data_IF_709716248311
#
_entry.id   IF_709716248311
#
_cell.length_a   1.000
_cell.length_b   1.000
_cell.length_c   1.000
_cell.angle_alpha   90.00
_cell.angle_beta   90.00
_cell.angle_gamma   90.00
#
_symmetry.space_group_name_H-M   'P 1'
#
loop_
_entity.id
_entity.type
_entity.pdbx_description
1 polymer ?
#
# COMPACT_ATOMS: atom_id res chain seq x y z
N UNK A 1 -11.76 -14.92 8.01
CA UNK A 1 -11.16 -13.48 8.08
C UNK A 1 -12.01 -12.64 9.39
N UNK A 2 -13.17 -12.18 8.76
CA UNK A 2 -14.36 -11.56 9.29
C UNK A 2 -14.62 -11.69 10.67
N UNK A 3 -14.69 -13.12 10.76
CA UNK A 3 -14.80 -13.25 12.46
C UNK A 3 -13.99 -13.49 13.43
N UNK A 4 -12.86 -14.33 13.29
CA UNK A 4 -11.27 -14.13 14.04
C UNK A 4 -11.13 -12.26 14.22
N UNK A 5 -11.61 -11.33 13.30
CA UNK A 5 -10.77 -9.74 13.73
C UNK A 5 -11.99 -9.20 14.23
N UNK A 6 -13.33 -9.85 14.08
CA UNK A 6 -14.53 -9.04 14.74
C UNK A 6 -14.00 -9.76 16.82
N UNK A 7 -13.74 -10.98 16.78
CA UNK A 7 -13.47 -11.17 17.84
C UNK A 7 -11.97 -10.55 19.05
N UNK A 8 -10.96 -10.80 17.80
CA UNK A 8 -9.83 -9.74 18.69
C UNK A 8 -9.91 -8.40 18.83
N UNK A 9 -10.94 -7.47 17.87
CA UNK A 9 -11.47 -6.14 18.04
C UNK A 9 -12.03 -6.34 19.32
N UNK A 10 -13.14 -7.16 19.20
CA UNK A 10 -14.07 -6.87 20.65
C UNK A 10 -13.11 -7.10 21.61
N UNK A 11 -12.27 -8.15 21.94
CA UNK A 11 -11.32 -8.45 23.01
C UNK A 11 -9.87 -6.67 23.49
N UNK A 12 -10.12 -6.66 22.33
CA UNK A 12 -9.15 -5.06 22.52
C UNK A 12 -9.51 -3.95 21.55
N UNK A 13 -10.27 -3.75 22.11
CA UNK A 13 -11.28 -2.21 21.51
C UNK A 13 -10.25 -1.14 21.63
N UNK A 14 -9.22 -0.92 22.53
CA UNK A 14 -8.46 0.44 22.37
C UNK A 14 -7.31 -0.13 21.52
N UNK A 15 -7.16 -0.88 20.09
CA UNK A 15 -5.61 -1.31 19.60
C UNK A 15 -6.08 -0.40 18.61
N UNK A 16 -4.53 -0.51 17.67
CA UNK A 16 -4.67 -0.01 16.71
C UNK A 16 -4.64 -0.96 15.55
N UNK A 17 -5.66 -1.11 14.30
CA UNK A 17 -5.30 -1.87 13.31
C UNK A 17 -4.61 -1.47 12.41
N UNK A 18 -3.55 -2.19 12.05
CA UNK A 18 -2.02 -2.09 10.91
C UNK A 18 -2.66 -3.10 9.83
N UNK A 19 -2.75 -2.54 8.71
CA UNK A 19 -2.93 -2.91 7.22
C UNK A 19 -2.20 -2.76 6.64
N UNK A 20 -2.03 -3.80 5.66
CA UNK A 20 -0.48 -3.75 4.98
C UNK A 20 -0.88 -5.16 3.59
N UNK A 21 -0.01 -4.77 2.80
CA UNK A 21 -0.10 -5.98 1.44
C UNK A 21 1.11 -5.18 0.41
N UNK A 22 1.60 -6.39 -0.38
CA UNK A 22 2.08 -5.99 -1.85
C UNK A 22 1.97 -6.35 -2.99
N UNK A 23 1.84 -5.51 -3.68
CA UNK A 23 1.39 -5.17 -5.23
C UNK A 23 -0.52 -5.76 -4.98
N UNK A 24 -0.81 -6.62 -5.96
CA UNK A 24 -2.66 -7.13 -5.44
C UNK A 24 -2.72 -7.02 -3.51
N UNK A 25 -2.02 -7.73 -3.53
CA UNK A 25 -2.41 -7.44 -1.80
C UNK A 25 -2.13 -6.32 -1.18
N UNK A 26 -2.15 -4.58 -1.61
CA UNK A 26 -1.71 -3.31 -1.50
C UNK A 26 -3.19 -3.22 -2.13
N UNK A 27 -3.41 -3.61 -2.98
CA UNK A 27 -4.99 -3.06 -3.74
C UNK A 27 -5.85 -3.64 -2.75
N UNK A 28 -5.95 -4.97 -2.06
CA UNK A 28 -7.07 -5.55 -1.29
C UNK A 28 -6.56 -4.69 -0.11
N UNK A 29 -5.44 -4.35 0.60
CA UNK A 29 -5.46 -3.87 2.05
C UNK A 29 -6.02 -2.27 1.89
N UNK A 30 -5.94 -1.92 0.65
CA UNK A 30 -6.74 -0.22 0.38
C UNK A 30 -8.09 -0.45 1.00
N UNK A 31 -8.97 -1.58 0.22
CA UNK A 31 -9.94 -1.80 -0.12
C UNK A 31 -10.69 -2.17 1.54
N UNK A 32 -9.97 -2.93 1.97
CA UNK A 32 -10.17 -3.60 3.36
C UNK A 32 -10.34 -2.48 4.22
N UNK A 33 -8.90 -1.52 4.79
CA UNK A 33 -9.02 -0.10 5.77
C UNK A 33 -10.10 0.56 5.16
N UNK A 34 -10.66 0.95 3.87
CA UNK A 34 -11.83 1.66 3.64
C UNK A 34 -12.98 0.92 4.20
N UNK A 35 -13.25 -0.44 4.00
CA UNK A 35 -14.27 -1.23 4.25
C UNK A 35 -14.68 -1.47 6.05
N UNK A 36 -13.33 -1.25 6.74
CA UNK A 36 -13.47 -1.14 8.12
C UNK A 36 -14.32 0.40 8.44
N UNK A 37 -13.79 1.33 8.29
CA UNK A 37 -14.35 2.76 8.39
C UNK A 37 -15.55 2.56 8.18
N UNK A 38 -15.93 2.57 6.85
CA UNK A 38 -17.41 2.94 6.25
C UNK A 38 -18.13 2.06 6.77
N UNK A 39 -18.07 0.69 7.45
CA UNK A 39 -18.74 -0.06 7.82
C UNK A 39 -19.21 0.00 9.67
N UNK A 40 -18.40 1.19 10.00
CA UNK A 40 -18.37 1.13 11.87
C UNK A 40 -18.07 0.31 12.19
N UNK A 41 -16.85 -0.73 11.50
CA UNK A 41 -16.34 -1.61 12.49
C UNK A 41 -15.15 -1.06 13.39
N UNK A 42 -14.57 0.00 12.72
CA UNK A 42 -13.25 0.93 13.58
C UNK A 42 -13.74 2.15 13.51
N UNK A 43 -13.18 3.02 14.21
CA UNK A 43 -13.12 4.38 14.06
C UNK A 43 -11.52 4.68 13.02
N UNK A 44 -12.07 5.89 11.97
CA UNK A 44 -10.67 6.36 11.29
C UNK A 44 -8.93 6.34 12.16
N UNK A 45 -9.31 7.02 13.42
CA UNK A 45 -7.83 6.98 14.01
C UNK A 45 -7.31 5.42 14.63
N UNK A 46 -8.11 4.61 14.21
CA UNK A 46 -7.24 3.38 14.51
C UNK A 46 -7.12 2.54 13.92
N UNK A 47 -7.42 3.02 12.00
CA UNK A 47 -7.19 2.52 11.07
C UNK A 47 -5.71 2.93 10.81
N UNK A 48 -4.31 2.30 10.38
CA UNK A 48 -3.16 2.74 9.82
C UNK A 48 -2.97 1.67 8.55
N UNK A 49 -2.81 2.40 7.47
CA UNK A 49 -2.28 1.33 6.28
C UNK A 49 -1.41 2.02 5.74
N UNK A 50 -0.45 0.83 5.48
CA UNK A 50 1.29 1.16 4.72
C UNK A 50 1.11 -0.03 3.89
N UNK A 51 0.83 -0.01 2.54
CA UNK A 51 1.07 -0.49 1.33
C UNK A 51 2.51 -0.56 0.47
N UNK A 52 2.66 -1.93 -0.03
CA UNK A 52 3.83 -1.47 -0.94
C UNK A 52 3.37 -1.89 -2.25
N UNK A 53 4.03 -1.33 -3.30
CA UNK A 53 4.17 -1.13 -4.80
C UNK A 53 2.31 -1.28 -5.09
N UNK A 54 1.56 -0.94 -4.21
CA UNK A 54 0.07 -0.87 -4.39
C UNK A 54 -0.25 0.10 -6.41
N UNK A 55 -1.02 -1.05 -6.68
CA UNK A 55 -1.52 -0.56 -7.88
C UNK A 55 -2.70 0.32 -7.94
N UNK A 56 -2.99 1.12 -8.64
CA UNK A 56 -4.48 1.89 -8.56
C UNK A 56 -5.50 1.05 -8.54
N UNK A 57 -6.50 1.54 -7.23
CA UNK A 57 -7.12 0.50 -7.07
C UNK A 57 -8.72 0.66 -7.15
N UNK A 58 -9.09 1.90 -7.81
CA UNK A 58 -10.41 2.37 -7.95
C UNK A 58 -10.37 3.76 -8.51
N UNK A 59 -11.15 4.35 -9.28
CA UNK A 59 -11.85 5.68 -9.98
C UNK A 59 -11.61 6.60 -8.84
N UNK A 60 -11.38 7.96 -9.44
CA UNK A 60 -11.85 9.38 -8.48
C UNK A 60 -12.34 8.96 -7.61
N UNK A 61 -13.20 8.71 -7.61
CA UNK A 61 -14.45 8.41 -6.63
C UNK A 61 -14.14 7.88 -5.44
N UNK A 62 -13.69 6.73 -5.66
CA UNK A 62 -13.12 5.40 -4.68
C UNK A 62 -11.80 6.30 -3.98
N UNK A 63 -11.07 6.81 -4.54
CA UNK A 63 -9.48 7.65 -4.37
C UNK A 63 -10.48 8.57 -3.11
N UNK A 64 -10.68 9.46 -3.52
CA UNK A 64 -11.70 10.75 -2.38
C UNK A 64 -12.30 10.47 -1.32
N UNK A 65 -13.17 8.94 -1.58
CA UNK A 65 -13.76 8.59 -0.23
C UNK A 65 -12.75 7.85 0.61
N UNK A 66 -11.47 6.70 -0.49
CA UNK A 66 -10.76 6.51 1.12
C UNK A 66 -9.34 7.59 1.80
N UNK A 67 -9.55 8.56 1.06
CA UNK A 67 -8.89 9.62 1.57
C UNK A 67 -10.11 10.17 2.65
N UNK A 68 -11.21 10.63 2.70
CA UNK A 68 -12.10 10.55 3.66
C UNK A 68 -11.81 9.73 4.52
N UNK A 69 -11.92 8.51 4.56
CA UNK A 69 -12.21 7.10 5.31
C UNK A 69 -11.02 6.83 6.14
N UNK A 70 -10.05 6.59 5.68
CA UNK A 70 -8.46 6.06 6.41
C UNK A 70 -7.55 7.46 6.14
N UNK A 71 -7.50 8.05 7.59
CA UNK A 71 -6.50 9.04 7.58
C UNK A 71 -4.99 8.83 7.64
N UNK A 72 -4.70 7.78 8.05
CA UNK A 72 -3.29 7.13 8.02
C UNK A 72 -3.33 5.99 6.76
N UNK A 73 -2.72 6.45 5.80
CA UNK A 73 -2.79 5.91 4.62
C UNK A 73 -1.43 5.83 3.52
N UNK A 74 -0.59 5.22 3.38
CA UNK A 74 0.49 5.60 2.61
C UNK A 74 0.85 4.32 1.72
N UNK A 75 1.17 4.50 0.37
CA UNK A 75 1.81 3.94 -0.37
C UNK A 75 3.27 4.11 -0.35
N UNK A 76 3.74 2.80 -0.45
CA UNK A 76 5.48 2.93 -0.48
C UNK A 76 5.78 2.95 -2.30
N UNK A 77 6.97 3.54 -3.07
CA UNK A 77 7.00 2.85 -3.99
C UNK A 77 8.33 3.28 -3.89
N UNK A 78 8.97 2.21 -4.68
CA UNK A 78 10.48 1.92 -4.79
C UNK A 78 10.72 2.35 -6.22
N UNK A 79 11.56 3.58 -6.48
CA UNK A 79 11.97 3.91 -7.85
C UNK A 79 11.27 4.05 -9.01
N UNK A 80 11.25 2.54 -10.03
CA UNK A 80 10.83 2.83 -11.58
C UNK A 80 9.83 1.70 -11.29
N UNK A 81 9.56 0.94 -10.00
CA UNK A 81 8.49 0.10 -9.84
C UNK A 81 7.18 0.12 -10.90
N UNK A 82 7.16 -0.59 -11.95
CA UNK A 82 5.82 -0.22 -12.65
C UNK A 82 4.57 -0.26 -11.78
N UNK A 83 4.24 -1.57 -11.24
CA UNK A 83 3.03 -1.50 -10.67
C UNK A 83 2.35 -1.00 -10.19
N UNK A 84 2.42 -0.12 -8.92
CA UNK A 84 1.78 1.10 -8.94
C UNK A 84 1.53 2.08 -9.59
N UNK A 85 2.11 1.91 -11.09
CA UNK A 85 1.57 2.64 -12.51
C UNK A 85 0.23 1.62 -13.52
N UNK A 86 -0.23 0.75 -12.90
CA UNK A 86 -1.07 -0.43 -13.02
C UNK A 86 -2.32 0.06 -12.31
N UNK A 87 -3.83 -0.05 -13.08
CA UNK A 87 -4.11 0.04 -14.43
C UNK A 87 -3.81 1.47 -14.54
N UNK A 88 -3.24 1.81 -15.74
CA UNK A 88 -2.65 3.25 -16.08
C UNK A 88 -3.67 4.70 -16.00
N UNK A 89 -3.55 5.66 -15.67
CA UNK A 89 -4.75 6.88 -15.23
C UNK A 89 -5.75 6.99 -16.55
N UNK A 90 -5.07 6.59 -17.54
CA UNK A 90 -6.16 6.63 -18.66
C UNK A 90 -6.81 5.70 -19.07
N UNK A 91 -7.03 4.19 -18.34
CA UNK A 91 -7.42 3.16 -18.69
C UNK A 91 -8.64 3.35 -17.42
N UNK A 92 -9.76 3.92 -17.82
CA UNK A 92 -11.18 3.86 -16.79
C UNK A 92 -11.44 4.62 -15.90
N UNK A 93 -10.46 5.79 -15.80
CA UNK A 93 -10.30 6.71 -14.96
C UNK A 93 -9.65 6.44 -13.57
N UNK A 94 -8.50 5.37 -13.14
CA UNK A 94 -8.33 4.39 -12.08
C UNK A 94 -7.47 5.24 -11.84
N UNK A 95 -7.20 5.70 -10.24
CA UNK A 95 -6.62 7.10 -9.73
C UNK A 95 -6.19 6.79 -8.03
N UNK A 96 -5.11 7.17 -7.82
CA UNK A 96 -4.48 6.80 -6.83
C UNK A 96 -5.10 7.85 -5.21
N UNK A 97 -5.36 6.96 -4.15
CA UNK A 97 -5.45 7.55 -3.22
C UNK A 97 -4.45 8.79 -2.97
N UNK A 98 -4.00 9.64 -1.78
CA UNK A 98 -3.35 10.33 -1.84
C UNK A 98 -2.07 9.62 -0.69
N UNK A 99 -0.98 10.18 -0.14
CA UNK A 99 0.14 10.11 0.52
C UNK A 99 0.70 8.92 -0.09
N UNK A 100 1.90 9.19 -1.34
CA UNK A 100 2.55 8.27 -1.62
C UNK A 100 4.32 8.56 -0.79
N UNK A 101 4.90 7.40 -0.25
CA UNK A 101 6.26 7.54 0.44
C UNK A 101 7.27 6.85 -0.74
N UNK A 102 7.85 7.83 -1.36
CA UNK A 102 8.20 7.90 -2.71
C UNK A 102 10.22 7.42 -2.11
N UNK A 103 10.84 5.95 -2.69
CA UNK A 103 11.85 5.81 -2.49
C UNK A 103 12.84 5.87 -3.89
N UNK A 104 13.30 7.28 -4.35
CA UNK A 104 14.27 7.39 -5.72
C UNK A 104 15.37 6.58 -5.13
N UNK A 105 16.20 5.64 -4.52
CA UNK A 105 17.29 4.94 -4.32
C UNK A 105 17.12 3.68 -3.77
N UNK A 106 18.06 3.11 -3.46
CA UNK A 106 18.22 1.53 -3.54
C UNK A 106 17.81 1.22 -1.89
N UNK A 107 16.78 2.35 -0.88
CA UNK A 107 16.16 2.05 0.36
C UNK A 107 16.94 1.65 1.58
N UNK A 108 18.38 1.73 1.20
CA UNK A 108 19.59 1.66 2.11
C UNK A 108 19.08 2.36 3.62
N UNK A 109 19.12 3.19 3.06
CA UNK A 109 18.46 3.89 4.16
C UNK A 109 17.00 4.71 4.55
N UNK A 110 16.64 4.17 5.52
CA UNK A 110 15.17 3.69 5.34
C UNK A 110 14.30 5.49 5.75
N UNK A 111 15.04 6.20 5.98
CA UNK A 111 14.60 7.64 6.24
C UNK A 111 14.73 8.69 4.88
N UNK A 112 15.64 8.30 3.97
CA UNK A 112 15.74 8.61 2.63
C UNK A 112 14.12 8.43 1.48
N UNK A 113 13.42 9.17 2.04
CA UNK A 113 12.16 9.13 1.00
C UNK A 113 11.68 10.05 1.23
N UNK A 114 10.77 10.43 -0.12
CA UNK A 114 9.76 11.80 -0.54
C UNK A 114 8.55 11.34 0.07
N UNK A 115 8.11 12.24 0.75
CA UNK A 115 6.46 12.11 0.69
C UNK A 115 5.14 13.32 -0.21
N UNK A 116 5.15 12.68 -1.18
CA UNK A 116 3.91 13.26 -1.82
C UNK A 116 2.74 13.27 -1.96
N UNK A 117 1.95 13.89 -0.65
CA UNK A 117 0.39 14.24 -0.32
C UNK A 117 -0.62 14.41 -1.05
N UNK A 118 -0.71 15.08 -2.42
CA UNK A 118 -1.77 14.89 -3.15
C UNK A 118 -1.83 13.48 -4.03
N UNK A 119 -2.72 13.21 -4.77
CA UNK A 119 -3.44 12.22 -5.75
C UNK A 119 -2.78 12.15 -7.04
N UNK A 120 -1.93 11.56 -7.19
CA UNK A 120 -1.10 11.19 -8.84
C UNK A 120 0.01 12.45 -8.67
N UNK A 121 0.49 12.35 -7.85
CA UNK A 121 1.62 13.70 -7.64
C UNK A 121 2.46 13.21 -8.42
N UNK A 122 2.46 14.64 -9.93
CA UNK A 122 4.06 14.49 -10.66
C UNK A 122 5.49 14.49 -10.10
N UNK A 123 5.65 15.26 -8.66
CA UNK A 123 6.67 15.26 -8.02
C UNK A 123 7.05 14.02 -7.48
N UNK A 124 6.37 12.82 -7.51
CA UNK A 124 6.87 11.76 -6.46
C UNK A 124 7.09 10.52 -8.39
N UNK A 125 6.70 9.38 -7.94
CA UNK A 125 6.93 8.08 -8.97
C UNK A 125 6.45 8.36 -10.39
N UNK A 126 4.91 9.27 -10.19
CA UNK A 126 4.69 9.73 -11.43
C UNK A 126 5.30 10.42 -12.40
N UNK A 127 6.43 11.26 -11.67
CA UNK A 127 7.49 11.84 -12.66
C UNK A 127 8.33 10.98 -13.67
N UNK A 128 8.00 9.48 -13.39
CA UNK A 128 9.49 8.37 -13.88
C UNK A 128 8.80 8.27 -15.30
N UNK A 129 9.21 7.98 -16.19
CA UNK A 129 8.60 6.60 -17.56
C UNK A 129 9.61 5.32 -16.60
N UNK A 130 8.37 4.49 -16.48
CA UNK A 130 8.39 3.18 -15.86
C UNK A 130 8.01 2.35 -17.23
N UNK A 131 8.52 1.29 -17.03
CA UNK A 131 8.06 -0.21 -18.18
C UNK A 131 8.31 -1.24 -17.25
N UNK A 132 7.72 -2.49 -18.08
CA UNK A 132 7.51 -3.75 -17.13
C UNK A 132 9.31 -4.00 -16.84
N UNK A 133 10.03 -4.07 -18.37
CA UNK A 133 11.28 -4.42 -18.02
C UNK A 133 11.99 -3.10 -18.11
N UNK A 134 13.17 -3.13 -17.78
CA UNK A 134 13.81 -3.84 -16.75
C UNK A 134 13.25 -3.43 -15.40
N UNK A 135 12.27 -2.59 -14.81
CA UNK A 135 11.89 -1.83 -13.48
C UNK A 135 11.41 -3.08 -12.62
N UNK A 136 10.68 -4.05 -13.50
CA UNK A 136 10.12 -5.00 -12.10
C UNK A 136 11.08 -5.86 -11.14
N UNK A 137 12.40 -5.58 -11.48
CA UNK A 137 13.17 -5.58 -9.88
C UNK A 137 12.53 -4.94 -8.60
N UNK A 138 12.32 -3.54 -8.93
CA UNK A 138 12.17 -2.80 -8.39
C UNK A 138 10.66 -2.87 -7.28
N UNK A 139 9.90 -3.59 -7.87
CA UNK A 139 8.59 -4.20 -7.05
C UNK A 139 8.80 -5.44 -6.15
N UNK A 140 10.12 -6.06 -6.12
CA UNK A 140 10.80 -7.48 -5.68
C UNK A 140 11.60 -6.63 -4.23
N UNK A 141 12.52 -5.80 -4.32
CA UNK A 141 12.97 -5.76 -3.13
C UNK A 141 13.00 -4.26 -2.57
N UNK A 142 12.63 -4.66 -1.07
CA UNK A 142 12.03 -3.09 -0.23
C UNK A 142 13.25 -2.97 0.95
N UNK A 143 13.68 -1.37 1.35
CA UNK A 143 14.34 -1.84 2.28
C UNK A 143 15.65 -2.35 2.35
N UNK A 144 16.57 -2.23 0.69
CA UNK A 144 17.84 -2.98 0.80
C UNK A 144 17.62 -4.56 1.71
N UNK A 145 16.82 -5.38 1.49
CA UNK A 145 17.03 -6.50 1.49
C UNK A 145 17.75 -7.55 0.73
N UNK A 146 18.50 -8.64 1.09
CA UNK A 146 18.50 -9.16 0.01
C UNK A 146 17.75 -10.39 -0.54
N UNK A 147 16.84 -10.59 0.26
CA UNK A 147 15.57 -11.31 0.17
C UNK A 147 14.62 -10.50 -0.30
N UNK A 148 14.13 -10.99 -1.60
CA UNK A 148 12.60 -10.56 -2.25
C UNK A 148 11.75 -10.38 -1.40
N UNK A 149 10.54 -9.52 -1.25
CA UNK A 149 9.35 -9.08 -0.36
C UNK A 149 8.59 -10.71 -0.38
N UNK A 150 8.50 -11.33 -1.81
CA UNK A 150 7.91 -12.95 -1.78
C UNK A 150 8.47 -14.09 -0.59
N UNK A 151 10.08 -13.55 -0.36
CA UNK A 151 10.14 -14.12 0.82
C UNK A 151 10.22 -13.69 2.27
N UNK A 152 9.58 -12.65 2.33
CA UNK A 152 9.29 -11.95 3.24
C UNK A 152 8.04 -12.57 4.12
N UNK A 153 8.54 -13.18 5.77
CA UNK A 153 7.95 -14.44 6.73
C UNK A 153 8.29 -15.66 6.38
N UNK A 154 8.49 -15.93 5.13
CA UNK A 154 9.12 -17.26 4.88
C UNK A 154 10.05 -17.85 6.16
N UNK A 155 11.06 -16.74 6.56
CA UNK A 155 11.92 -17.11 7.97
C UNK A 155 11.39 -17.83 8.92
N UNK A 156 11.15 -18.78 9.66
CA UNK A 156 10.64 -19.30 10.60
C UNK A 156 8.93 -20.01 10.77
N UNK A 157 8.34 -19.94 9.43
CA UNK A 157 7.52 -20.87 8.96
C UNK A 157 8.28 -22.65 8.81
N UNK A 158 7.83 -23.29 10.17
CA UNK A 158 8.18 -24.48 9.71
C UNK A 158 6.70 -25.05 8.65
N UNK A 159 7.40 -25.95 7.75
CA UNK A 159 6.39 -26.18 6.80
C UNK A 159 5.96 -27.61 7.48
N UNK A 160 4.65 -27.13 8.33
CA UNK A 160 4.24 -28.19 8.99
C UNK A 160 3.03 -29.19 8.08
N UNK A 161 3.73 -30.22 7.51
CA UNK A 161 2.91 -31.17 6.57
C UNK A 161 1.97 -31.88 7.78
#
# INVERSE_FOLDING_TARGET
MKDGFLELRNRYPGYEVWITGHGLGGSMASIAAAQLVYLKQMETENVKLVTLAQPRTGNQDYADAHDSLVKYSYRVVHNRDPVPHLPTEYFEGYHHHCNEAFYQNDMSDPTDYKVCKHQEDDSCSDSLFTSMVPWLADDFYYFHTSLPIADYGKSGCNDDN
#
